data_IF_026871018811
#
_entry.id   IF_026871018811
#
_cell.length_a   1.000
_cell.length_b   1.000
_cell.length_c   1.000
_cell.angle_alpha   90.00
_cell.angle_beta   90.00
_cell.angle_gamma   90.00
#
_symmetry.space_group_name_H-M   'P 1'
#
loop_
_entity.id
_entity.type
_entity.pdbx_description
1 polymer ?
#
# COMPACT_ATOMS: atom_id res chain seq x y z
N UNK A 1 26.06 -0.18 13.87
CA UNK A 1 24.58 -0.15 13.53
C UNK A 1 23.55 -1.19 14.84
N UNK A 2 22.93 -0.73 15.45
CA UNK A 2 21.90 -1.63 15.71
C UNK A 2 21.10 -2.74 15.12
N UNK A 3 21.08 -4.05 15.53
CA UNK A 3 19.89 -4.76 14.21
C UNK A 3 18.83 -4.77 13.54
N UNK A 4 17.98 -3.62 14.39
CA UNK A 4 16.74 -2.63 14.16
C UNK A 4 17.33 -2.08 13.51
N UNK A 5 18.15 -1.02 13.29
CA UNK A 5 18.41 -0.16 12.46
C UNK A 5 18.78 -0.74 10.92
N UNK A 6 19.62 -1.69 11.07
CA UNK A 6 20.21 -2.51 9.65
C UNK A 6 18.78 -2.99 9.04
N UNK A 7 18.23 -3.66 9.87
CA UNK A 7 16.52 -4.23 9.23
C UNK A 7 15.77 -3.05 8.65
N UNK A 8 15.58 -2.16 9.28
CA UNK A 8 14.69 -0.92 8.55
C UNK A 8 15.62 -0.23 7.34
N UNK A 9 17.02 -0.03 7.27
CA UNK A 9 17.56 0.22 6.16
C UNK A 9 17.25 -0.46 5.06
N UNK A 10 17.24 -1.74 5.25
CA UNK A 10 17.42 -3.15 4.19
C UNK A 10 15.59 -3.02 3.84
N UNK A 11 14.32 -2.61 4.42
CA UNK A 11 13.16 -2.69 4.13
C UNK A 11 13.08 -0.99 3.00
N UNK A 12 13.76 0.26 3.24
CA UNK A 12 13.57 1.05 3.15
C UNK A 12 14.48 0.75 1.60
N UNK A 13 15.48 0.06 1.75
CA UNK A 13 16.37 -0.16 0.38
C UNK A 13 14.87 -0.86 -0.99
N UNK A 14 14.22 -2.21 -0.17
CA UNK A 14 13.35 -2.94 -0.90
C UNK A 14 12.13 -1.76 -0.94
N UNK A 15 11.65 -0.98 -0.47
CA UNK A 15 10.86 0.16 -0.99
C UNK A 15 10.97 0.85 -1.83
N UNK A 16 12.50 1.19 -2.38
CA UNK A 16 12.88 1.85 -3.24
C UNK A 16 12.92 1.12 -4.65
N UNK A 17 13.06 0.03 -4.69
CA UNK A 17 13.13 -1.10 -5.75
C UNK A 17 12.12 -1.18 -6.37
N UNK A 18 10.96 -1.46 -5.14
CA UNK A 18 10.01 -1.43 -5.46
C UNK A 18 8.89 -0.59 -6.20
N UNK A 19 9.39 0.34 -5.69
CA UNK A 19 9.00 1.66 -6.72
C UNK A 19 9.52 1.98 -8.04
N UNK A 20 10.93 1.93 -8.24
CA UNK A 20 11.63 1.50 -9.12
C UNK A 20 10.92 1.26 -10.37
N UNK A 21 10.36 -0.47 -9.81
CA UNK A 21 9.74 -1.75 -11.05
C UNK A 21 8.56 -1.04 -11.26
N UNK A 22 7.81 -0.19 -10.27
CA UNK A 22 6.52 0.16 -10.44
C UNK A 22 6.38 1.22 -11.31
N UNK A 23 7.62 2.18 -11.60
CA UNK A 23 7.76 3.18 -12.87
C UNK A 23 7.99 2.39 -13.94
N UNK A 24 8.53 1.31 -13.76
CA UNK A 24 8.78 -0.24 -15.10
C UNK A 24 7.54 -0.47 -15.42
N UNK A 25 6.30 -0.20 -14.59
CA UNK A 25 4.91 -1.16 -14.63
C UNK A 25 5.18 -2.79 -14.92
N UNK A 26 6.18 -3.09 -13.98
CA UNK A 26 6.97 -4.18 -13.86
C UNK A 26 5.76 -4.69 -12.25
N UNK A 27 4.96 -4.57 -12.24
CA UNK A 27 3.99 -4.61 -11.07
C UNK A 27 3.95 -5.97 -10.21
N UNK A 28 4.26 -7.12 -10.61
CA UNK A 28 5.11 -8.36 -10.13
C UNK A 28 5.94 -8.16 -9.45
N UNK A 29 7.21 -7.55 -10.01
CA UNK A 29 8.03 -7.85 -9.41
C UNK A 29 8.13 -6.36 -8.40
N UNK A 30 7.41 -5.16 -8.47
CA UNK A 30 6.88 -4.53 -7.42
C UNK A 30 6.55 -4.81 -5.91
N UNK A 31 5.31 -6.01 -6.41
CA UNK A 31 4.77 -6.44 -5.36
C UNK A 31 5.48 -7.17 -4.37
N UNK A 32 6.66 -7.83 -4.53
CA UNK A 32 7.35 -8.81 -4.25
C UNK A 32 8.18 -8.02 -3.21
N UNK A 33 9.22 -6.91 -3.63
CA UNK A 33 10.00 -6.01 -3.05
C UNK A 33 9.29 -5.36 -2.27
N UNK A 34 7.85 -4.65 -1.93
CA UNK A 34 7.19 -3.95 -0.70
C UNK A 34 6.34 -5.34 -0.13
N UNK A 35 6.34 -6.32 -0.72
CA UNK A 35 6.05 -7.46 0.67
C UNK A 35 7.49 -7.92 1.26
N UNK A 36 8.68 -7.64 0.85
CA UNK A 36 10.03 -7.92 1.42
C UNK A 36 10.15 -6.75 2.41
N UNK A 37 9.61 -5.55 1.94
CA UNK A 37 9.69 -4.42 2.71
C UNK A 37 8.99 -4.70 3.96
N UNK A 38 7.60 -4.68 3.75
CA UNK A 38 6.67 -5.44 5.25
C UNK A 38 7.12 -5.99 5.93
N UNK A 39 7.48 -7.18 5.59
CA UNK A 39 8.37 -8.25 6.18
C UNK A 39 9.27 -8.03 6.78
N UNK A 40 10.14 -6.89 6.91
CA UNK A 40 11.35 -6.71 7.78
C UNK A 40 11.10 -5.05 8.89
N UNK A 41 10.13 -4.59 8.41
CA UNK A 41 9.05 -3.64 8.78
C UNK A 41 7.87 -3.19 8.72
N UNK A 42 7.01 -3.92 9.26
CA UNK A 42 5.38 -3.83 9.24
C UNK A 42 4.80 -2.54 9.85
N UNK A 43 5.63 -2.20 10.51
CA UNK A 43 4.98 -0.52 11.02
C UNK A 43 4.78 0.95 9.73
N UNK A 44 5.35 0.26 8.72
CA UNK A 44 5.51 1.51 7.37
C UNK A 44 4.21 1.62 6.72
N UNK A 45 3.39 2.64 7.10
CA UNK A 45 2.12 2.75 5.77
C UNK A 45 2.14 3.01 4.50
N UNK A 46 3.91 3.56 4.67
CA UNK A 46 4.09 3.71 2.73
C UNK A 46 4.42 2.14 2.10
N UNK A 47 4.24 0.89 2.68
CA UNK A 47 5.24 -0.18 1.83
C UNK A 47 3.57 -0.69 1.86
N UNK A 48 2.17 -0.63 2.52
CA UNK A 48 1.18 -1.16 2.35
C UNK A 48 0.32 -0.13 1.29
N UNK A 49 0.43 0.90 1.47
CA UNK A 49 -0.20 1.63 0.48
C UNK A 49 0.70 1.79 -0.81
N UNK A 50 1.67 1.40 -1.07
CA UNK A 50 2.53 1.31 -2.26
C UNK A 50 2.32 -0.45 -2.97
N UNK A 51 2.09 -1.21 -2.17
CA UNK A 51 1.74 -2.48 -2.70
C UNK A 51 0.08 -2.47 -2.88
N UNK A 52 -0.75 -1.95 -2.37
CA UNK A 52 -2.06 -1.45 -2.74
C UNK A 52 -2.09 -1.61 -4.11
N UNK A 53 -1.31 -0.47 -4.38
CA UNK A 53 -1.98 0.61 -5.74
C UNK A 53 -1.20 -0.80 -6.47
N UNK A 54 -0.24 -1.56 -6.74
CA UNK A 54 0.74 -2.37 -7.61
C UNK A 54 -0.50 -3.61 -7.23
N UNK A 55 -0.97 -3.94 -6.37
CA UNK A 55 -1.78 -5.02 -6.61
C UNK A 55 -3.61 -4.78 -7.17
N UNK A 56 -4.04 -3.48 -6.67
CA UNK A 56 -5.27 -3.23 -7.60
C UNK A 56 -5.06 -2.93 -9.37
N UNK A 57 -3.27 -3.02 -9.84
CA UNK A 57 -3.18 -2.67 -11.47
C UNK A 57 -2.96 -4.47 -11.60
N UNK A 58 -2.57 -4.76 -10.70
CA UNK A 58 -2.82 -6.62 -11.07
C UNK A 58 -4.38 -7.22 -11.30
N UNK A 59 -5.15 -6.49 -10.95
CA UNK A 59 -6.73 -6.62 -10.57
C UNK A 59 -6.57 -7.97 -9.03
N UNK A 60 -5.57 -7.84 -8.31
CA UNK A 60 -6.21 -8.57 -6.72
C UNK A 60 -6.76 -7.54 -5.72
N UNK A 61 -8.15 -7.04 -6.25
CA UNK A 61 -8.84 -5.91 -5.32
C UNK A 61 -9.31 -6.20 -4.17
N UNK A 62 -8.99 -7.76 -3.61
CA UNK A 62 -9.25 -7.89 -2.07
C UNK A 62 -8.22 -7.63 -1.10
N UNK A 63 -6.68 -8.16 -2.26
CA UNK A 63 -5.41 -7.97 -1.57
C UNK A 63 -5.04 -6.54 -1.10
N UNK A 64 -5.72 -6.06 -2.29
CA UNK A 64 -5.01 -4.49 -2.43
C UNK A 64 -6.05 -3.44 -1.12
N UNK A 65 -7.99 -3.84 -1.36
CA UNK A 65 -8.58 -3.10 0.15
C UNK A 65 -7.58 -3.81 1.36
N UNK A 66 -7.31 -4.98 1.50
CA UNK A 66 -6.61 -5.65 3.08
C UNK A 66 -5.44 -4.59 3.14
N UNK A 67 -4.56 -4.32 2.24
CA UNK A 67 -3.05 -3.42 2.54
C UNK A 67 -3.96 -1.76 2.98
N UNK A 68 -4.73 -1.61 2.06
CA UNK A 68 -5.31 -0.28 2.62
C UNK A 68 -6.35 -0.55 4.11
N UNK A 69 -6.43 -1.21 4.26
CA UNK A 69 -6.89 -1.19 5.78
C UNK A 69 -6.05 -1.54 7.25
N UNK A 70 -4.93 -2.28 6.26
CA UNK A 70 -3.18 -2.06 7.21
C UNK A 70 -2.74 -1.01 7.04
N UNK A 71 -2.47 -0.44 6.18
CA UNK A 71 -2.47 1.00 6.26
C UNK A 71 -3.29 2.35 7.55
N UNK A 72 -4.10 2.04 7.01
CA UNK A 72 -4.88 2.79 8.12
C UNK A 72 -4.91 2.47 9.47
N UNK A 73 -4.60 0.78 10.02
CA UNK A 73 -3.97 0.64 11.39
C UNK A 73 -2.72 1.34 11.48
N UNK A 74 -2.22 1.81 10.64
CA UNK A 74 -1.02 2.40 11.23
C UNK A 74 -1.37 3.68 10.98
N UNK A 75 -1.61 4.49 10.68
CA UNK A 75 -2.67 5.42 10.43
C UNK A 75 -3.57 6.11 9.74
N UNK A 76 -4.42 5.67 11.08
CA UNK A 76 -5.76 6.17 10.71
C UNK A 76 -6.26 7.54 9.51
N UNK A 77 -5.45 8.35 10.42
CA UNK A 77 -6.02 9.68 9.24
C UNK A 77 -4.77 9.59 7.91
N UNK A 78 -4.61 8.68 7.31
CA UNK A 78 -4.20 8.42 5.98
C UNK A 78 -5.13 8.61 4.89
N UNK A 79 -5.45 10.00 4.08
CA UNK A 79 -6.26 10.14 2.92
C UNK A 79 -5.39 8.99 1.93
N UNK A 80 -4.19 8.99 1.81
CA UNK A 80 -4.01 8.12 1.15
C UNK A 80 -4.21 6.61 0.82
N UNK A 81 -4.17 6.21 2.35
CA UNK A 81 -4.90 4.76 2.27
C UNK A 81 -6.42 4.54 2.10
N UNK A 82 -6.99 6.02 2.60
CA UNK A 82 -8.43 5.70 2.39
C UNK A 82 -8.49 5.71 0.72
N UNK A 83 -7.98 6.81 -0.13
CA UNK A 83 -8.07 7.04 -1.66
C UNK A 83 -7.59 5.65 -2.27
N UNK A 84 -6.90 4.69 -1.47
CA UNK A 84 -6.08 3.25 -2.06
C UNK A 84 -7.27 2.22 -1.60
N UNK A 85 -8.02 2.14 -0.88
CA UNK A 85 -9.24 1.30 -0.54
C UNK A 85 -10.08 1.60 -1.70
N UNK A 86 -10.43 3.32 -1.56
CA UNK A 86 -11.49 3.55 -2.72
C UNK A 86 -11.43 3.03 -4.24
N UNK A 87 -10.07 3.52 -4.57
CA UNK A 87 -9.63 2.80 -5.87
C UNK A 87 -9.72 1.79 -6.09
N UNK A 88 -9.25 0.44 -4.94
CA UNK A 88 -9.39 -0.99 -5.57
C UNK A 88 -11.13 -1.38 -5.47
N UNK A 89 -11.83 -1.02 -4.47
CA UNK A 89 -13.61 -1.26 -4.30
C UNK A 89 -14.14 -1.09 -5.31
N UNK A 90 -13.58 0.53 -6.07
CA UNK A 90 -14.05 0.64 -7.23
C UNK A 90 -13.95 -0.12 -8.20
N UNK A 91 -12.65 -0.87 -8.93
CA UNK A 91 -12.08 -1.61 -9.58
C UNK A 91 -12.98 -2.74 -9.28
N UNK A 92 -13.30 -3.37 -8.03
CA UNK A 92 -14.10 -4.62 -7.61
C UNK A 92 -15.48 -4.77 -8.15
N UNK A 93 -15.81 -3.29 -8.19
CA UNK A 93 -17.40 -3.04 -8.23
C UNK A 93 -18.15 -3.13 -6.80
N UNK A 94 -17.61 -2.62 -5.92
CA UNK A 94 -18.15 -2.46 -4.30
C UNK A 94 -17.61 -0.87 -4.38
N UNK A 95 -18.93 -0.50 -5.37
CA UNK A 95 -18.82 1.13 -4.97
C UNK A 95 -19.60 1.72 -4.15
N UNK A 96 -20.19 1.00 -2.89
CA UNK A 96 -20.32 1.42 -1.35
C UNK A 96 -19.61 1.91 -0.41
N UNK A 97 -18.61 1.07 -1.08
CA UNK A 97 -17.25 1.05 -0.31
C UNK A 97 -16.30 2.29 -0.51
N UNK A 98 -16.09 2.26 -1.96
CA UNK A 98 -15.20 2.83 -3.21
C UNK A 98 -16.17 4.96 -2.60
N UNK A 99 -17.40 4.75 -2.78
CA UNK A 99 -17.93 6.06 -2.14
C UNK A 99 -17.48 6.78 -0.92
N UNK A 100 -17.54 5.67 0.26
CA UNK A 100 -17.13 5.90 1.74
C UNK A 100 -15.92 6.19 1.85
N UNK A 101 -15.18 5.23 1.25
CA UNK A 101 -13.75 5.43 1.31
C UNK A 101 -13.05 7.10 0.73
N UNK A 102 -13.38 6.96 -0.55
CA UNK A 102 -13.15 8.71 -1.05
C UNK A 102 -13.66 9.41 -0.46
N UNK A 103 -14.95 9.58 0.29
CA UNK A 103 -15.17 10.70 1.30
C UNK A 103 -14.54 10.73 2.64
N UNK A 104 -14.20 9.90 2.96
CA UNK A 104 -13.06 10.06 4.40
C UNK A 104 -11.55 10.60 4.25
N UNK A 105 -11.53 10.09 2.81
CA UNK A 105 -10.29 10.64 2.10
C UNK A 105 -10.01 12.08 2.04
N UNK A 106 -11.39 12.57 1.52
CA UNK A 106 -11.67 14.29 1.31
C UNK A 106 -11.97 14.77 3.14
N UNK A 107 -12.54 14.37 3.43
CA UNK A 107 -12.68 14.77 4.68
C UNK A 107 -11.48 15.04 5.98
N UNK A 108 -10.23 14.12 5.10
CA UNK A 108 -9.11 14.21 6.01
C UNK A 108 -8.01 15.50 5.22
N UNK A 109 -8.10 15.69 3.91
CA UNK A 109 -7.08 16.49 3.36
C UNK A 109 -7.66 17.92 3.52
#
# INVERSE_FOLDING_TARGET
MSEPEDKAAQAEGFKLRGNELLNQKDYAGAEEFYSKAISLNPQVEAYFTNRSLVRTNLRKFEEAIEDGRAALSINPLSAKAHGRIGSASFQAGDYKLSVSSYRSALEID
#
